data_IF_812178675929
#
_entry.id   IF_812178675929
#
_cell.length_a   1.000
_cell.length_b   1.000
_cell.length_c   1.000
_cell.angle_alpha   90.00
_cell.angle_beta   90.00
_cell.angle_gamma   90.00
#
_symmetry.space_group_name_H-M   'P 1'
#
loop_
_entity.id
_entity.type
_entity.pdbx_description
1 polymer ?
#
# COMPACT_ATOMS: atom_id res chain seq x y z
N UNK A 1 5.03 -7.24 14.96
CA UNK A 1 4.83 -5.87 14.69
C UNK A 1 5.41 -6.27 13.21
N UNK A 2 4.71 -6.34 12.27
CA UNK A 2 4.81 -6.41 10.78
C UNK A 2 5.95 -5.57 10.17
N UNK A 3 6.27 -5.81 9.06
CA UNK A 3 7.28 -5.34 8.26
C UNK A 3 6.75 -4.27 7.26
N UNK A 4 7.86 -3.19 7.12
CA UNK A 4 7.31 -2.51 5.61
C UNK A 4 8.68 -1.82 5.34
N UNK A 5 8.86 -1.66 3.82
CA UNK A 5 9.94 -1.29 3.45
C UNK A 5 8.76 -0.10 2.56
N UNK A 6 9.70 1.16 1.92
CA UNK A 6 9.66 1.75 0.97
C UNK A 6 10.50 2.09 -0.08
N UNK A 7 10.56 1.60 -0.90
CA UNK A 7 11.78 1.69 -2.23
C UNK A 7 11.04 1.76 -3.59
N UNK A 8 11.99 2.16 -4.60
CA UNK A 8 11.40 2.08 -5.56
C UNK A 8 10.47 1.46 -6.31
N UNK A 9 9.54 1.10 -7.20
CA UNK A 9 8.92 0.05 -8.08
C UNK A 9 10.07 -0.22 -9.17
N UNK A 10 9.96 -1.46 -9.46
CA UNK A 10 10.53 -2.25 -10.32
C UNK A 10 10.95 -1.26 -11.94
N UNK A 11 12.00 -0.90 -12.36
CA UNK A 11 12.41 0.27 -13.76
C UNK A 11 11.71 1.37 -13.28
N UNK A 12 11.08 1.98 -12.11
CA UNK A 12 10.06 2.79 -11.47
C UNK A 12 10.87 4.27 -11.01
N UNK A 13 11.12 5.40 -11.18
CA UNK A 13 11.40 6.12 -9.92
C UNK A 13 9.97 6.46 -8.98
N UNK A 14 9.01 6.03 -8.77
CA UNK A 14 8.07 5.83 -7.73
C UNK A 14 8.16 5.23 -7.12
N UNK A 15 8.28 5.64 -5.76
CA UNK A 15 7.88 4.77 -4.53
C UNK A 15 6.95 4.01 -4.64
N UNK A 16 7.17 3.08 -3.94
CA UNK A 16 5.73 2.14 -3.24
C UNK A 16 6.16 1.77 -2.08
N UNK A 17 5.07 1.51 -1.30
CA UNK A 17 5.32 0.26 0.24
C UNK A 17 5.33 -1.09 0.03
N UNK A 18 5.99 -1.48 0.25
CA UNK A 18 6.00 -2.81 -0.20
C UNK A 18 5.64 -3.96 1.42
N UNK A 19 4.62 -4.27 1.80
CA UNK A 19 4.13 -5.01 3.29
C UNK A 19 5.11 -6.75 3.08
N UNK A 20 5.34 -7.07 4.60
CA UNK A 20 6.34 -7.97 4.59
C UNK A 20 5.41 -8.83 5.86
N UNK A 21 5.50 -10.32 5.72
CA UNK A 21 5.05 -10.88 6.30
C UNK A 21 3.40 -12.27 5.69
N UNK A 22 2.70 -12.69 6.48
CA UNK A 22 1.18 -13.32 6.02
C UNK A 22 0.31 -12.35 6.15
N UNK A 23 0.02 -11.83 5.42
CA UNK A 23 -0.67 -10.60 5.12
C UNK A 23 -2.25 -10.68 5.11
N UNK A 24 -2.93 -11.89 4.79
CA UNK A 24 -4.13 -12.71 4.49
C UNK A 24 -3.98 -13.55 5.93
N UNK A 25 -3.58 -13.30 7.12
CA UNK A 25 -3.45 -14.19 8.41
C UNK A 25 -4.37 -13.21 8.69
N UNK A 26 -5.81 -13.78 10.01
CA UNK A 26 -6.20 -12.95 11.11
C UNK A 26 -5.16 -12.20 11.94
N UNK A 27 -4.56 -12.47 11.90
CA UNK A 27 -3.81 -11.87 13.35
C UNK A 27 -2.54 -10.53 12.39
N UNK A 28 -2.98 -10.05 11.02
CA UNK A 28 -2.18 -9.57 9.85
C UNK A 28 -3.03 -8.44 10.84
N UNK A 29 -2.27 -6.80 11.10
CA UNK A 29 -2.74 -5.74 10.90
C UNK A 29 -3.21 -5.40 9.73
N UNK A 30 -4.75 -4.70 10.07
CA UNK A 30 -5.89 -4.40 9.36
C UNK A 30 -5.25 -2.65 8.87
N UNK A 31 -4.27 -3.30 7.40
CA UNK A 31 -4.31 -1.68 6.66
C UNK A 31 -4.59 -0.75 6.35
N UNK A 32 -6.15 -0.83 5.70
CA UNK A 32 -7.44 -0.16 5.43
C UNK A 32 -7.49 0.19 6.26
N UNK A 33 -7.81 -0.48 7.72
CA UNK A 33 -8.38 0.60 8.77
C UNK A 33 -7.62 1.55 9.21
N UNK A 34 -5.82 1.30 9.08
CA UNK A 34 -5.04 1.95 10.01
C UNK A 34 -4.99 2.71 9.36
N UNK A 35 -5.23 3.34 7.68
CA UNK A 35 -5.26 4.11 7.06
C UNK A 35 -6.20 4.81 6.69
N UNK A 36 -7.75 4.12 7.23
CA UNK A 36 -8.41 5.00 7.01
C UNK A 36 -8.74 5.84 8.06
N UNK A 37 -8.21 5.69 9.55
CA UNK A 37 -8.56 6.19 10.48
C UNK A 37 -7.68 7.40 10.49
N UNK A 38 -6.13 6.98 10.07
CA UNK A 38 -5.31 7.56 10.31
C UNK A 38 -5.25 8.94 9.36
N UNK A 39 -5.85 8.39 8.23
CA UNK A 39 -5.57 9.89 7.18
C UNK A 39 -6.69 10.47 6.57
N UNK A 40 -7.99 9.94 7.58
CA UNK A 40 -9.61 10.05 7.30
C UNK A 40 -9.76 9.72 5.64
N UNK A 41 -8.79 8.67 5.19
CA UNK A 41 -8.65 7.63 4.10
C UNK A 41 -10.29 6.99 3.27
N UNK A 42 -10.79 7.12 2.18
CA UNK A 42 -12.10 6.58 2.01
C UNK A 42 -12.05 6.14 0.50
N UNK A 43 -12.75 4.80 0.21
CA UNK A 43 -12.87 3.69 -0.78
C UNK A 43 -12.95 4.61 -2.20
N UNK A 44 -12.50 4.67 -3.01
CA UNK A 44 -12.60 5.50 -4.08
C UNK A 44 -13.47 4.61 -5.80
N UNK A 45 -14.01 4.49 -5.97
CA UNK A 45 -14.31 3.61 -6.87
C UNK A 45 -13.50 3.76 -8.12
N UNK A 46 -12.81 2.47 -8.59
CA UNK A 46 -11.59 2.66 -9.37
C UNK A 46 -12.23 3.00 -10.85
N UNK A 47 -11.46 3.88 -11.66
CA UNK A 47 -12.01 4.28 -13.33
C UNK A 47 -11.78 3.18 -13.90
N UNK A 48 -10.89 2.95 -13.95
CA UNK A 48 -10.82 1.77 -15.04
C UNK A 48 -10.69 0.05 -14.90
N UNK A 49 -11.15 -0.15 -13.53
CA UNK A 49 -10.80 -1.49 -13.18
C UNK A 49 -12.59 -1.93 -12.74
N UNK A 50 -12.66 -3.03 -13.14
CA UNK A 50 -13.95 -3.55 -12.57
C UNK A 50 -13.34 -4.75 -11.45
N UNK A 51 -12.94 -4.20 -10.26
CA UNK A 51 -12.34 -4.81 -9.03
C UNK A 51 -13.00 -6.52 -9.22
N UNK A 52 -14.00 -6.66 -9.21
CA UNK A 52 -14.61 -7.91 -8.95
C UNK A 52 -14.53 -8.58 -10.11
N UNK A 53 -14.09 -8.34 -11.42
CA UNK A 53 -13.92 -9.25 -12.93
C UNK A 53 -12.46 -9.58 -12.56
N UNK A 54 -11.49 -8.78 -12.10
CA UNK A 54 -10.21 -9.12 -11.58
C UNK A 54 -9.33 -9.91 -10.36
N UNK A 55 -10.20 -9.84 -9.34
CA UNK A 55 -10.14 -10.60 -8.41
C UNK A 55 -10.74 -12.14 -8.20
N UNK A 56 -11.54 -12.40 -9.59
CA UNK A 56 -12.04 -13.47 -10.00
C UNK A 56 -10.86 -14.10 -10.86
N UNK A 57 -9.93 -13.35 -11.83
CA UNK A 57 -9.04 -13.61 -12.56
C UNK A 57 -7.59 -14.06 -12.17
N UNK A 58 -7.26 -13.46 -11.18
CA UNK A 58 -6.03 -13.50 -11.01
C UNK A 58 -5.54 -13.10 -9.14
N UNK A 59 -6.89 -13.83 -8.36
CA UNK A 59 -6.55 -13.95 -6.97
C UNK A 59 -5.73 -12.41 -6.40
N UNK A 60 -6.12 -11.42 -7.21
CA UNK A 60 -5.42 -10.15 -6.70
C UNK A 60 -6.33 -9.28 -6.17
N UNK A 61 -6.50 -8.64 -5.43
CA UNK A 61 -7.61 -7.41 -4.64
C UNK A 61 -6.79 -6.12 -4.74
N UNK A 62 -7.38 -5.58 -5.84
CA UNK A 62 -7.37 -3.74 -6.00
C UNK A 62 -8.36 -3.35 -5.50
N UNK A 63 -7.96 -1.87 -4.69
CA UNK A 63 -8.61 -1.21 -4.13
C UNK A 63 -8.18 0.65 -4.23
N UNK A 64 -9.06 1.48 -4.75
CA UNK A 64 -8.53 2.55 -5.06
C UNK A 64 -9.04 3.19 -3.55
N UNK A 65 -7.94 4.23 -3.13
CA UNK A 65 -8.29 5.29 -1.52
C UNK A 65 -8.06 6.86 -2.20
N UNK A 66 -8.99 7.50 -1.40
CA UNK A 66 -8.39 8.91 -1.49
C UNK A 66 -9.08 9.26 0.04
N UNK A 67 -7.82 10.48 -0.36
CA UNK A 67 -7.35 11.45 1.48
C UNK A 67 -7.38 12.94 1.14
N UNK A 68 -6.89 13.63 1.85
CA UNK A 68 -7.05 14.83 1.41
C UNK A 68 -5.80 15.17 0.55
N UNK A 69 -4.42 14.58 0.48
CA UNK A 69 -3.21 14.79 0.31
C UNK A 69 -3.00 14.07 -1.18
N UNK A 70 -4.27 13.25 -1.81
CA UNK A 70 -3.79 12.41 -2.77
C UNK A 70 -4.58 10.99 -2.84
N UNK A 71 -4.06 10.03 -3.55
CA UNK A 71 -5.06 9.00 -4.12
C UNK A 71 -3.56 7.95 -3.68
N UNK A 72 -4.25 6.42 -3.46
CA UNK A 72 -3.68 5.45 -3.53
C UNK A 72 -4.17 4.52 -3.81
N UNK A 73 -3.42 3.19 -4.63
CA UNK A 73 -4.23 2.11 -4.24
C UNK A 73 -3.50 0.84 -3.47
N UNK A 74 -4.29 0.56 -2.90
CA UNK A 74 -3.82 -0.73 -2.32
C UNK A 74 -3.81 -2.32 -3.22
N UNK A 75 -2.83 -2.97 -3.14
CA UNK A 75 -2.94 -4.33 -4.53
C UNK A 75 -2.08 -5.64 -3.28
N UNK A 76 -3.22 -6.06 -3.42
CA UNK A 76 -3.16 -7.51 -2.62
C UNK A 76 -3.30 -8.10 -3.42
N UNK A 77 -2.02 -9.00 -3.28
CA UNK A 77 -2.03 -9.87 -4.41
C UNK A 77 -1.64 -11.51 -3.33
N UNK A 78 -1.76 -13.01 -3.95
CA UNK A 78 -1.28 -14.07 -3.22
C UNK A 78 -0.22 -14.13 -2.53
N UNK A 79 0.93 -13.17 -3.29
CA UNK A 79 2.11 -13.42 -2.75
C UNK A 79 2.87 -12.56 -2.25
N UNK A 80 2.24 -11.28 -1.88
CA UNK A 80 2.67 -9.67 -1.77
C UNK A 80 1.60 -8.71 -2.16
N UNK A 81 1.96 -7.57 -0.76
CA UNK A 81 1.18 -6.51 -0.72
C UNK A 81 1.83 -4.77 -1.02
N UNK A 82 1.38 -4.55 -1.53
CA UNK A 82 1.45 -3.12 -1.88
C UNK A 82 0.69 -1.72 -1.77
N UNK A 83 1.47 -0.90 -1.40
CA UNK A 83 0.77 0.51 -1.55
C UNK A 83 1.08 1.38 -2.62
N UNK A 84 0.39 1.79 -3.73
CA UNK A 84 0.81 2.39 -4.86
C UNK A 84 0.35 3.78 -4.87
N UNK A 85 0.79 4.80 -5.46
CA UNK A 85 0.53 6.03 -5.57
C UNK A 85 1.02 7.14 -7.15
N UNK A 86 0.03 6.89 -8.31
CA UNK A 86 0.50 7.61 -9.05
C UNK A 86 0.70 8.71 -8.86
N UNK A 87 0.22 9.83 -8.47
CA UNK A 87 0.13 11.33 -8.46
C UNK A 87 0.48 11.38 -6.73
N UNK A 88 1.43 12.74 -6.96
CA UNK A 88 1.83 13.46 -5.67
C UNK A 88 2.75 12.25 -4.70
N UNK A 89 3.18 10.99 -5.86
CA UNK A 89 3.93 9.73 -5.16
C UNK A 89 4.45 10.27 -3.59
N UNK A 90 6.00 11.04 -3.65
CA UNK A 90 6.38 11.01 -2.51
C UNK A 90 5.62 11.29 -1.11
N UNK A 91 4.91 12.76 -1.44
CA UNK A 91 4.29 12.74 -0.64
C UNK A 91 2.79 11.76 0.04
N UNK A 92 2.09 11.24 -1.02
CA UNK A 92 1.70 9.98 -0.75
C UNK A 92 2.02 9.00 0.19
N UNK A 93 3.13 8.96 -0.20
CA UNK A 93 4.18 7.46 0.42
C UNK A 93 4.18 7.87 1.96
N UNK A 94 5.25 9.43 1.83
CA UNK A 94 5.96 9.65 3.31
C UNK A 94 4.19 9.96 4.34
N UNK A 95 3.17 10.08 3.44
CA UNK A 95 2.08 10.28 4.75
C UNK A 95 1.32 8.55 5.32
N UNK A 96 1.61 8.21 4.30
CA UNK A 96 0.68 6.52 4.64
C UNK A 96 2.58 5.88 5.56
N UNK A 97 3.30 5.94 5.08
CA UNK A 97 4.70 5.65 6.04
C UNK A 97 4.32 5.78 7.76
N UNK A 98 4.46 7.41 7.63
CA UNK A 98 4.12 7.83 8.99
C UNK A 98 2.85 7.38 9.64
N UNK A 99 2.01 7.14 9.10
CA UNK A 99 0.63 6.44 9.77
C UNK A 99 0.84 5.10 10.38
N UNK A 100 1.62 4.59 9.24
CA UNK A 100 2.17 3.08 9.74
C UNK A 100 3.10 2.73 10.85
N UNK A 101 3.82 3.75 10.75
CA UNK A 101 4.75 3.91 12.04
C UNK A 101 3.78 4.02 13.49
N UNK A 102 3.07 5.11 12.90
CA UNK A 102 2.19 5.62 13.77
C UNK A 102 1.38 4.83 15.21
N UNK A 103 0.65 3.72 14.10
CA UNK A 103 -0.05 2.80 14.40
C UNK A 103 0.40 1.91 15.58
N UNK A 104 2.05 1.52 15.68
CA UNK A 104 2.77 0.57 16.27
C UNK A 104 2.58 -0.62 15.99
N UNK A 105 2.22 -1.09 14.94
CA UNK A 105 1.84 -2.43 14.68
C UNK A 105 2.67 -2.73 13.18
N UNK A 106 3.58 -1.62 13.28
CA UNK A 106 4.87 -1.89 11.93
C UNK A 106 5.92 -1.17 12.46
N UNK A 107 7.04 -1.61 11.88
CA UNK A 107 8.05 -1.41 11.64
C UNK A 107 9.24 -1.13 9.97
N UNK A 108 9.28 -0.10 10.07
CA UNK A 108 10.53 0.26 8.59
C UNK A 108 11.73 -0.77 8.41
N UNK A 109 11.84 -1.51 7.54
CA UNK A 109 12.95 -1.92 7.09
C UNK A 109 13.69 -1.27 5.87
N UNK A 110 14.88 -0.82 6.39
CA UNK A 110 15.62 -0.10 4.90
C UNK A 110 15.89 -0.61 3.61
N UNK A 111 15.00 -0.43 2.61
CA UNK A 111 15.26 -1.01 1.34
C UNK A 111 16.77 -0.70 0.71
N UNK A 112 17.21 -1.58 0.36
CA UNK A 112 18.75 -1.38 -0.62
C UNK A 112 18.46 -0.54 -2.49
N UNK A 113 17.83 0.68 -2.30
CA UNK A 113 18.01 1.09 -3.76
C UNK A 113 18.56 0.78 -4.54
N UNK A 114 19.95 0.14 -4.96
CA UNK A 114 20.91 -0.07 -5.91
C UNK A 114 20.16 -1.56 -6.33
N UNK A 115 19.60 -2.02 -5.65
CA UNK A 115 18.29 -3.31 -6.53
C UNK A 115 17.25 -2.87 -7.23
N UNK A 116 17.05 -1.89 -7.46
CA UNK A 116 15.94 -1.58 -8.20
C UNK A 116 16.29 -0.22 -9.17
N UNK A 117 17.55 0.01 -9.70
CA UNK A 117 18.31 1.03 -10.64
C UNK A 117 18.76 0.18 -11.91
#
# INVERSE_FOLDING_TARGET
MEKFRVRPGHKSKDLLIEFWGDHRSEDYPNTQKILEVGLSAKPKKHPSLDTASIGLATDEFISLWEYQNGEYELDDDIWAYFIIATDNNVQVISDIERILLKSGEFIKEEADFTQYT
#
